data_IF_434674566211
#
_entry.id   IF_434674566211
#
_cell.length_a   1.000
_cell.length_b   1.000
_cell.length_c   1.000
_cell.angle_alpha   90.00
_cell.angle_beta   90.00
_cell.angle_gamma   90.00
#
_symmetry.space_group_name_H-M   'P 1'
#
loop_
_entity.id
_entity.type
_entity.pdbx_description
1 polymer ?
#
# COMPACT_ATOMS: atom_id res chain seq x y z
N UNK A 1 10.85 -3.00 36.47
CA UNK A 1 11.25 -4.78 36.07
C UNK A 1 11.80 -4.30 34.82
N UNK A 2 13.14 -4.27 34.20
CA UNK A 2 13.68 -3.54 32.93
C UNK A 2 14.36 -5.06 32.80
N UNK A 3 14.08 -5.65 31.52
CA UNK A 3 14.34 -7.02 30.88
C UNK A 3 15.19 -6.31 29.65
N UNK A 4 16.37 -5.88 29.80
CA UNK A 4 16.97 -5.05 28.62
C UNK A 4 17.83 -6.21 27.86
N UNK A 5 16.68 -6.59 26.68
CA UNK A 5 16.93 -7.46 25.74
C UNK A 5 17.30 -6.37 24.73
N UNK A 6 17.72 -7.06 23.66
CA UNK A 6 18.25 -6.62 22.73
C UNK A 6 16.94 -5.79 21.88
N UNK A 7 15.95 -6.81 21.30
CA UNK A 7 14.59 -6.32 21.36
C UNK A 7 13.80 -4.95 22.11
N UNK A 8 13.82 -5.06 23.17
CA UNK A 8 13.56 -4.39 23.69
C UNK A 8 13.98 -2.74 23.71
N UNK A 9 15.52 -2.74 23.45
CA UNK A 9 16.38 -1.41 23.14
C UNK A 9 16.26 -1.22 22.14
N UNK A 10 16.12 -2.16 21.12
CA UNK A 10 15.68 -1.60 19.80
C UNK A 10 14.22 -1.03 19.67
N UNK A 11 13.55 -1.35 20.07
CA UNK A 11 12.25 -0.92 20.32
C UNK A 11 12.40 0.60 20.76
N UNK A 12 12.98 1.08 21.96
CA UNK A 12 13.52 2.39 22.30
C UNK A 12 13.99 3.03 21.36
N UNK A 13 14.70 2.34 20.48
CA UNK A 13 15.68 3.49 20.02
C UNK A 13 15.02 3.92 18.64
N UNK A 14 14.45 3.12 18.38
CA UNK A 14 13.20 3.23 17.47
C UNK A 14 12.17 4.30 16.97
N UNK A 15 11.89 4.49 18.53
CA UNK A 15 10.71 5.47 19.64
C UNK A 15 11.55 6.74 19.11
N UNK A 16 13.03 6.65 19.82
CA UNK A 16 13.68 7.71 20.19
C UNK A 16 13.85 8.16 18.34
N UNK A 17 14.43 7.52 17.68
CA UNK A 17 14.55 8.04 16.04
C UNK A 17 12.97 8.70 15.18
N UNK A 18 11.85 7.95 15.49
CA UNK A 18 10.86 8.38 15.22
C UNK A 18 10.59 9.99 15.77
N UNK A 19 10.50 9.73 17.17
CA UNK A 19 10.15 10.98 17.61
C UNK A 19 11.41 12.47 17.43
N UNK A 20 12.48 11.98 17.26
CA UNK A 20 13.30 13.04 16.69
C UNK A 20 12.85 13.52 15.46
N UNK A 21 12.41 12.57 14.60
CA UNK A 21 12.62 12.79 13.38
C UNK A 21 10.86 13.65 13.05
N UNK A 22 9.99 13.65 13.62
CA UNK A 22 8.83 14.09 13.92
C UNK A 22 9.09 15.70 14.69
N UNK A 23 9.99 16.14 16.10
CA UNK A 23 9.59 17.09 16.32
C UNK A 23 11.02 18.41 15.86
N UNK A 24 12.15 16.92 14.67
CA UNK A 24 13.42 18.12 14.54
C UNK A 24 13.58 18.12 13.13
N UNK A 25 12.91 16.99 13.04
CA UNK A 25 13.02 16.92 11.13
C UNK A 25 14.19 15.78 10.80
N UNK A 26 14.72 15.58 9.96
CA UNK A 26 16.30 14.61 10.04
C UNK A 26 16.88 15.57 10.49
N UNK A 27 17.65 14.84 11.13
CA UNK A 27 18.86 15.23 12.33
C UNK A 27 19.69 13.98 12.46
N UNK A 28 21.05 14.63 12.88
CA UNK A 28 22.60 13.27 13.18
C UNK A 28 21.88 12.62 14.23
N UNK A 29 21.00 13.60 15.43
CA UNK A 29 20.44 12.76 16.55
C UNK A 29 19.27 11.03 15.94
N UNK A 30 18.50 11.95 14.64
CA UNK A 30 17.84 11.13 14.59
C UNK A 30 18.44 9.91 13.40
N UNK A 31 18.93 10.09 12.75
CA UNK A 31 19.62 9.03 11.68
C UNK A 31 20.88 7.82 13.17
N UNK A 32 21.47 8.79 14.05
CA UNK A 32 22.15 7.68 15.00
C UNK A 32 21.20 6.93 15.63
N UNK A 33 20.14 7.32 16.40
CA UNK A 33 19.20 6.45 17.11
C UNK A 33 18.41 5.28 15.95
N UNK A 34 18.38 5.48 14.99
CA UNK A 34 18.19 5.20 13.31
C UNK A 34 18.97 3.54 13.70
N UNK A 35 20.28 3.61 13.50
CA UNK A 35 21.13 2.86 13.27
C UNK A 35 21.52 2.14 14.59
N UNK A 36 21.60 2.90 15.88
CA UNK A 36 21.37 2.13 16.51
C UNK A 36 20.29 0.82 16.92
N UNK A 37 19.56 1.16 16.82
CA UNK A 37 18.11 0.45 16.75
C UNK A 37 18.35 -0.78 15.46
N UNK A 38 18.99 -0.42 13.93
CA UNK A 38 18.70 -1.98 13.41
C UNK A 38 20.36 -2.58 14.06
N UNK A 39 21.39 -2.19 14.74
CA UNK A 39 22.41 -3.06 15.07
C UNK A 39 21.77 -3.75 16.04
N UNK A 40 21.18 -3.46 17.27
CA UNK A 40 20.02 -4.10 18.07
C UNK A 40 19.11 -4.95 17.38
N UNK A 41 18.56 -4.42 16.17
CA UNK A 41 17.44 -5.91 16.12
C UNK A 41 18.51 -6.99 14.94
N UNK A 42 19.52 -6.72 14.65
CA UNK A 42 20.00 -7.41 13.84
C UNK A 42 20.96 -8.39 14.98
N UNK A 43 21.21 -8.03 16.37
CA UNK A 43 21.74 -8.88 17.39
C UNK A 43 20.46 -9.65 17.98
N UNK A 44 18.89 -8.81 17.91
CA UNK A 44 17.87 -9.75 18.66
C UNK A 44 17.80 -10.99 17.67
N UNK A 45 18.22 -10.79 15.93
CA UNK A 45 17.83 -11.44 15.31
C UNK A 45 18.82 -12.74 15.60
N UNK A 46 20.08 -12.69 15.68
CA UNK A 46 20.53 -13.26 15.97
C UNK A 46 20.87 -14.19 17.34
N UNK A 47 20.06 -14.44 18.25
CA UNK A 47 19.93 -14.57 19.89
C UNK A 47 18.66 -15.88 19.55
N UNK A 48 18.61 -16.48 18.99
CA UNK A 48 17.86 -18.19 18.55
C UNK A 48 16.52 -17.28 18.61
N UNK A 49 15.74 -18.47 18.95
CA UNK A 49 13.93 -18.28 19.27
C UNK A 49 13.61 -16.91 20.02
N UNK A 50 13.30 -16.15 19.48
CA UNK A 50 12.57 -15.09 20.62
C UNK A 50 11.77 -15.38 20.78
N UNK A 51 11.04 -14.87 22.51
CA UNK A 51 10.38 -15.09 23.09
C UNK A 51 8.92 -14.33 22.93
N UNK A 52 7.57 -14.32 22.55
CA UNK A 52 6.71 -13.61 22.16
C UNK A 52 6.71 -12.42 22.59
N UNK A 53 7.33 -11.83 23.50
CA UNK A 53 7.25 -10.09 24.01
C UNK A 53 8.23 -9.77 23.57
N UNK A 54 9.82 -10.25 23.38
CA UNK A 54 10.83 -9.81 22.14
C UNK A 54 10.73 -9.92 20.93
N UNK A 55 9.75 -10.94 20.08
CA UNK A 55 9.26 -10.41 18.96
C UNK A 55 8.45 -9.26 18.88
N UNK A 56 7.46 -9.19 19.60
CA UNK A 56 6.43 -8.10 19.72
C UNK A 56 7.65 -6.70 19.75
N UNK A 57 7.85 -6.97 21.06
CA UNK A 57 9.28 -5.45 20.58
C UNK A 57 9.91 -5.37 19.27
N UNK A 58 10.40 -6.42 18.75
CA UNK A 58 11.57 -6.57 17.41
C UNK A 58 10.49 -5.90 16.45
N UNK A 59 8.99 -6.68 15.96
CA UNK A 59 8.24 -6.29 15.32
C UNK A 59 7.78 -4.97 15.23
N UNK A 60 7.20 -3.87 16.55
CA UNK A 60 6.97 -2.71 16.56
C UNK A 60 8.52 -1.96 16.45
N UNK A 61 9.67 -2.41 16.68
CA UNK A 61 10.87 -1.43 16.02
C UNK A 61 10.64 -1.58 14.62
N UNK A 62 10.49 -2.23 14.36
CA UNK A 62 10.85 -2.68 12.41
C UNK A 62 9.88 -1.62 12.16
N UNK A 63 8.54 -2.09 12.66
CA UNK A 63 7.57 -1.01 12.22
C UNK A 63 7.41 0.61 12.40
N UNK A 64 8.21 0.81 13.36
CA UNK A 64 8.82 2.61 13.37
C UNK A 64 9.53 2.46 12.82
N UNK A 65 10.49 2.15 12.60
CA UNK A 65 11.45 2.35 11.66
C UNK A 65 11.14 2.65 10.32
N UNK A 66 10.16 1.61 9.86
CA UNK A 66 9.67 1.67 8.53
C UNK A 66 8.70 2.93 8.16
N UNK A 67 8.32 3.38 9.18
CA UNK A 67 7.64 4.83 9.35
C UNK A 67 8.20 6.01 9.13
N UNK A 68 9.58 6.01 9.91
CA UNK A 68 11.38 6.51 10.20
C UNK A 68 11.24 6.71 8.86
N UNK A 69 11.74 5.84 7.76
CA UNK A 69 11.32 5.95 6.37
C UNK A 69 10.42 6.27 5.32
N UNK A 70 9.21 6.09 5.88
CA UNK A 70 8.06 6.66 4.70
C UNK A 70 7.76 8.30 4.86
N UNK A 71 8.23 8.89 6.39
CA UNK A 71 7.36 9.99 6.91
C UNK A 71 8.23 11.38 6.17
N UNK A 72 9.60 10.76 5.91
CA UNK A 72 10.61 11.63 4.91
C UNK A 72 11.86 10.66 4.25
N UNK A 73 10.65 10.11 2.86
CA UNK A 73 11.69 9.62 1.98
C UNK A 73 13.40 10.09 1.79
N UNK A 74 13.86 9.48 1.96
CA UNK A 74 15.36 9.33 1.09
C UNK A 74 15.01 9.28 -0.02
N UNK A 75 15.39 10.01 -0.89
CA UNK A 75 14.82 9.73 -2.54
C UNK A 75 15.93 8.13 -2.95
N UNK A 76 16.92 7.47 -2.17
CA UNK A 76 17.84 6.63 -2.51
C UNK A 76 17.70 5.41 -1.80
N UNK A 77 16.66 5.43 -0.89
CA UNK A 77 16.76 3.41 -0.56
C UNK A 77 15.65 2.78 -0.44
N UNK A 78 14.86 3.45 -0.72
CA UNK A 78 13.24 2.14 -0.65
C UNK A 78 13.13 1.27 0.70
N UNK A 79 13.76 1.82 1.74
CA UNK A 79 14.06 0.90 2.88
C UNK A 79 13.17 0.54 3.83
N UNK A 80 12.09 1.51 4.26
CA UNK A 80 10.40 1.41 4.44
C UNK A 80 10.28 -0.52 4.16
N UNK A 81 10.09 -0.78 3.11
CA UNK A 81 9.98 -1.91 2.41
C UNK A 81 10.35 -3.58 3.46
N UNK A 82 12.32 -3.10 3.65
CA UNK A 82 12.77 -3.94 4.15
C UNK A 82 12.39 -4.15 5.74
N UNK A 83 12.06 -3.17 6.08
CA UNK A 83 11.29 -2.78 7.43
C UNK A 83 10.06 -4.23 7.91
N UNK A 84 9.28 -3.69 7.07
CA UNK A 84 7.49 -4.43 6.94
C UNK A 84 8.18 -6.17 6.64
N UNK A 85 9.23 -6.25 5.73
CA UNK A 85 9.13 -7.43 5.30
C UNK A 85 9.89 -8.43 6.79
N UNK A 86 11.04 -7.87 7.27
CA UNK A 86 11.32 -8.32 8.52
C UNK A 86 10.38 -8.04 9.92
N UNK A 87 9.78 -7.72 10.14
CA UNK A 87 8.51 -7.55 10.74
C UNK A 87 7.56 -8.90 10.35
N UNK A 88 7.26 -9.11 9.30
CA UNK A 88 6.26 -10.75 8.45
C UNK A 88 7.38 -11.41 9.13
N UNK A 89 8.66 -11.89 8.78
CA UNK A 89 9.34 -12.88 8.59
C UNK A 89 9.33 -13.13 10.48
N UNK A 90 9.57 -12.03 11.65
CA UNK A 90 9.40 -12.37 12.55
C UNK A 90 8.14 -12.54 13.08
N UNK A 91 6.92 -12.43 12.53
CA UNK A 91 5.24 -12.84 13.14
C UNK A 91 5.54 -14.67 12.83
N UNK A 92 6.02 -14.76 11.31
CA UNK A 92 5.77 -15.72 10.94
C UNK A 92 6.74 -16.91 11.81
N UNK A 93 7.86 -16.59 12.02
CA UNK A 93 8.82 -17.82 12.73
C UNK A 93 8.29 -17.77 14.25
N UNK A 94 7.78 -16.39 14.65
CA UNK A 94 7.36 -17.14 15.61
C UNK A 94 5.89 -17.19 16.35
N UNK A 95 4.58 -17.29 15.29
CA UNK A 95 3.51 -17.87 15.35
C UNK A 95 2.81 -16.55 15.99
N UNK A 96 3.05 -15.11 15.81
CA UNK A 96 2.10 -14.11 16.36
C UNK A 96 1.17 -13.81 15.88
N UNK A 97 0.38 -14.42 15.03
CA UNK A 97 -0.71 -14.49 14.73
C UNK A 97 -2.11 -15.04 16.01
N UNK A 98 -1.82 -14.67 16.57
CA UNK A 98 -3.23 -14.66 17.26
C UNK A 98 -3.93 -13.93 16.65
N UNK A 99 -5.40 -14.65 16.43
CA UNK A 99 -6.36 -14.18 15.47
C UNK A 99 -7.84 -13.79 16.25
N UNK A 100 -7.68 -13.99 17.68
CA UNK A 100 -8.49 -13.10 19.13
C UNK A 100 -8.33 -11.46 18.22
N UNK A 101 -9.67 -11.12 18.08
CA UNK A 101 -9.58 -9.26 18.31
C UNK A 101 -9.02 -8.89 20.07
N UNK A 102 -9.59 -9.88 20.80
CA UNK A 102 -9.09 -9.58 22.12
C UNK A 102 -7.84 -9.99 22.56
N UNK A 103 -6.74 -10.35 21.68
CA UNK A 103 -5.20 -10.54 21.57
C UNK A 103 -4.65 -9.10 21.55
N UNK A 104 -3.80 -9.36 22.65
CA UNK A 104 -2.80 -7.82 23.00
C UNK A 104 -1.80 -7.87 21.34
N UNK A 105 -1.63 -8.94 21.15
CA UNK A 105 -0.82 -8.57 19.69
C UNK A 105 -1.72 -8.30 18.20
N UNK A 106 -3.30 -8.43 18.01
CA UNK A 106 -3.68 -7.65 17.48
C UNK A 106 -3.22 -6.44 16.56
N UNK A 107 -3.11 -5.55 17.47
CA UNK A 107 -3.52 -4.36 16.85
C UNK A 107 -2.15 -4.29 16.33
N UNK A 108 -0.83 -4.84 16.54
CA UNK A 108 0.61 -4.65 15.93
C UNK A 108 0.41 -5.49 14.94
N UNK A 109 0.12 -6.76 14.95
CA UNK A 109 -0.40 -7.48 13.52
C UNK A 109 -1.32 -6.88 12.51
N UNK A 110 -2.21 -6.20 12.99
CA UNK A 110 -3.10 -5.78 11.83
C UNK A 110 -1.92 -4.49 11.37
N UNK A 111 -1.17 -3.71 12.17
CA UNK A 111 -0.38 -2.70 11.62
C UNK A 111 0.37 -3.31 10.63
N UNK A 112 1.05 -3.85 11.04
CA UNK A 112 2.00 -4.93 10.22
C UNK A 112 1.11 -5.05 8.88
N UNK A 113 0.23 -5.89 8.59
CA UNK A 113 -0.80 -6.47 7.69
C UNK A 113 -1.17 -5.65 6.50
N UNK A 114 -1.67 -4.26 7.40
CA UNK A 114 -1.86 -3.12 6.27
C UNK A 114 -0.59 -2.61 5.82
N UNK A 115 0.24 -2.12 6.42
CA UNK A 115 1.40 -1.96 5.25
C UNK A 115 2.08 -3.30 4.26
N UNK A 116 2.25 -4.29 4.96
CA UNK A 116 2.28 -5.32 3.75
C UNK A 116 1.29 -5.59 2.99
N UNK A 117 0.10 -5.45 2.75
CA UNK A 117 -0.97 -5.10 1.81
C UNK A 117 -0.33 -4.46 0.98
N UNK A 118 -0.22 -2.97 1.30
CA UNK A 118 -0.14 -1.57 0.51
C UNK A 118 1.35 -1.92 -0.22
N UNK A 119 2.35 -2.29 0.75
CA UNK A 119 3.42 -2.96 -0.45
C UNK A 119 3.37 -3.47 -1.68
N UNK A 120 2.57 -4.85 -1.65
CA UNK A 120 1.95 -5.82 -2.17
C UNK A 120 1.46 -5.12 -3.47
N UNK A 121 0.82 -4.17 -3.37
CA UNK A 121 0.66 -3.33 -4.26
C UNK A 121 1.38 -1.96 -5.13
N UNK A 122 2.17 -1.95 -4.40
CA UNK A 122 3.74 -0.89 -4.83
C UNK A 122 4.30 -1.22 -5.64
N UNK A 123 4.87 -3.03 -5.20
CA UNK A 123 5.92 -4.00 -5.80
C UNK A 123 5.26 -4.39 -6.68
N UNK A 124 3.88 -4.69 -6.74
CA UNK A 124 3.27 -4.83 -8.45
C UNK A 124 3.69 -4.45 -9.51
N UNK A 125 3.19 -3.13 -9.40
CA UNK A 125 3.31 -1.63 -10.82
C UNK A 125 4.46 -1.52 -10.43
N UNK A 126 5.69 -0.88 -9.52
CA UNK A 126 6.86 -0.36 -9.67
C UNK A 126 7.86 -1.40 -10.37
N UNK A 127 8.21 -0.36 -11.82
CA UNK A 127 8.71 -1.03 -13.02
C UNK A 127 9.64 -0.35 -13.80
N UNK A 128 10.26 0.35 -12.80
CA UNK A 128 11.68 1.08 -12.96
C UNK A 128 12.71 0.74 -13.80
N UNK A 129 13.10 -1.10 -13.85
CA UNK A 129 13.80 -1.26 -15.47
C UNK A 129 13.09 -1.94 -16.69
N UNK A 130 11.77 -1.76 -16.72
CA UNK A 130 10.70 -2.39 -17.84
C UNK A 130 10.50 -1.38 -18.99
N UNK A 131 9.69 -0.50 -18.21
CA UNK A 131 9.55 0.84 -18.75
C UNK A 131 10.60 1.56 -20.09
N UNK A 132 11.74 1.89 -19.29
CA UNK A 132 12.93 2.41 -20.46
C UNK A 132 13.18 1.13 -21.13
N UNK A 133 12.90 -0.17 -20.96
CA UNK A 133 12.94 -0.78 -21.90
C UNK A 133 12.02 -1.12 -23.39
N UNK A 134 10.62 -0.85 -22.84
CA UNK A 134 9.53 -0.36 -23.75
C UNK A 134 9.94 0.71 -24.33
N UNK A 135 10.76 1.85 -24.42
CA UNK A 135 10.91 2.56 -24.56
C UNK A 135 11.83 2.86 -26.14
N UNK A 136 13.16 1.55 -25.93
CA UNK A 136 14.47 1.95 -26.56
C UNK A 136 14.32 0.64 -26.71
N UNK A 137 13.33 0.29 -27.26
CA UNK A 137 13.02 -1.37 -28.53
C UNK A 137 14.30 -2.55 -28.43
N UNK A 138 14.75 -2.08 -27.12
CA UNK A 138 15.79 -3.30 -27.01
C UNK A 138 15.01 -5.28 -26.06
N UNK A 139 14.54 -6.09 -26.75
CA UNK A 139 14.21 -7.26 -26.60
C UNK A 139 15.31 -7.90 -25.25
N UNK A 140 15.33 -7.79 -24.41
CA UNK A 140 16.22 -8.25 -23.78
C UNK A 140 15.22 -9.77 -22.52
N UNK A 141 15.11 -10.52 -22.62
CA UNK A 141 13.68 -11.38 -21.67
C UNK A 141 13.81 -10.93 -20.48
N UNK A 142 12.39 -10.66 -19.88
CA UNK A 142 11.87 -9.76 -19.01
C UNK A 142 12.48 -11.07 -17.90
N UNK A 143 13.87 -11.19 -17.25
CA UNK A 143 14.13 -11.38 -15.96
C UNK A 143 14.80 -10.50 -15.13
N UNK A 144 14.09 -10.19 -14.25
CA UNK A 144 14.31 -9.46 -12.76
C UNK A 144 12.96 -8.81 -12.17
N UNK A 145 12.23 -9.30 -12.25
CA UNK A 145 11.43 -9.28 -11.01
C UNK A 145 11.84 -8.85 -9.57
N UNK A 146 11.76 -7.78 -9.01
CA UNK A 146 12.48 -8.25 -7.83
C UNK A 146 12.14 -9.52 -7.15
N UNK A 147 13.10 -10.28 -6.85
CA UNK A 147 13.10 -11.43 -6.24
C UNK A 147 11.72 -12.05 -5.45
N UNK A 148 10.69 -12.18 -6.23
CA UNK A 148 9.18 -12.20 -5.87
C UNK A 148 8.97 -13.80 -4.86
N UNK A 149 10.20 -14.50 -4.71
CA UNK A 149 9.84 -15.90 -4.78
C UNK A 149 10.12 -16.46 -3.37
N UNK A 150 10.65 -15.28 -2.70
CA UNK A 150 10.13 -15.40 -0.59
C UNK A 150 9.03 -15.01 -0.22
N UNK A 151 8.43 -13.74 -1.02
CA UNK A 151 7.49 -13.47 -0.25
C UNK A 151 5.71 -13.59 -0.63
N UNK A 152 6.09 -14.42 -1.82
CA UNK A 152 5.05 -15.29 -1.66
C UNK A 152 4.20 -16.19 -1.26
N UNK A 153 4.73 -16.41 -0.31
CA UNK A 153 4.44 -17.73 1.23
C UNK A 153 3.51 -17.22 2.34
N UNK A 154 3.78 -15.66 2.58
CA UNK A 154 2.95 -15.27 3.32
C UNK A 154 1.41 -14.66 2.90
N UNK A 155 0.54 -14.89 3.31
CA UNK A 155 -1.08 -14.50 3.17
C UNK A 155 -1.06 -13.70 4.16
N UNK A 156 -1.05 -11.98 4.15
CA UNK A 156 -1.62 -11.92 5.50
C UNK A 156 -3.48 -11.96 6.08
N UNK A 157 -3.16 -13.30 7.19
CA UNK A 157 -4.45 -13.46 7.80
C UNK A 157 -5.45 -12.66 7.82
N UNK A 158 -6.13 -11.72 7.52
CA UNK A 158 -6.96 -10.74 8.26
C UNK A 158 -7.92 -11.63 8.80
N UNK A 159 -8.25 -11.40 9.73
CA UNK A 159 -9.50 -12.24 10.10
C UNK A 159 -10.59 -11.34 9.87
N UNK A 160 -11.36 -11.84 9.41
CA UNK A 160 -12.96 -10.96 8.50
C UNK A 160 -13.66 -10.63 9.61
N UNK A 161 -13.12 -10.04 11.12
CA UNK A 161 -14.06 -9.55 12.22
C UNK A 161 -14.27 -8.19 11.99
N UNK A 162 -13.66 -7.17 11.08
CA UNK A 162 -14.17 -5.84 10.63
C UNK A 162 -13.80 -5.80 9.13
N UNK A 163 -14.96 -4.58 8.74
CA UNK A 163 -14.53 -4.40 7.75
C UNK A 163 -13.63 -3.82 6.77
N UNK A 164 -12.67 -3.33 7.52
CA UNK A 164 -11.10 -2.89 7.44
C UNK A 164 -10.24 -4.17 6.95
N UNK A 165 -10.43 -4.86 7.91
CA UNK A 165 -9.43 -6.02 7.75
C UNK A 165 -9.93 -6.64 6.45
N UNK A 166 -11.23 -6.88 6.15
CA UNK A 166 -11.85 -7.74 5.01
C UNK A 166 -11.31 -6.83 3.76
N UNK A 167 -11.76 -5.96 3.77
CA UNK A 167 -11.35 -4.59 2.37
C UNK A 167 -9.68 -5.21 2.30
N UNK A 168 -8.62 -4.71 3.11
CA UNK A 168 -7.19 -5.26 3.32
C UNK A 168 -7.07 -6.84 2.31
N UNK A 169 -7.66 -7.78 3.36
CA UNK A 169 -7.87 -8.90 2.33
C UNK A 169 -8.04 -9.07 1.21
N UNK A 170 -9.04 -8.59 0.81
CA UNK A 170 -9.55 -8.31 -0.83
C UNK A 170 -8.34 -7.38 -1.81
N UNK A 171 -8.18 -6.45 -1.18
CA UNK A 171 -6.89 -6.03 -2.04
C UNK A 171 -5.17 -6.60 -1.89
N UNK A 172 -5.27 -7.32 -0.90
CA UNK A 172 -4.42 -8.39 -1.11
C UNK A 172 -4.21 -9.07 -2.18
N UNK A 173 -5.30 -10.03 -1.90
CA UNK A 173 -6.02 -11.19 -3.27
C UNK A 173 -5.68 -10.48 -4.31
N UNK A 174 -6.45 -9.69 -4.64
CA UNK A 174 -6.20 -8.88 -5.58
C UNK A 174 -4.78 -8.75 -6.61
N UNK A 175 -3.90 -8.23 -5.78
CA UNK A 175 -2.63 -7.92 -5.95
C UNK A 175 -2.18 -9.60 -6.31
N UNK A 176 -2.16 -10.65 -5.53
CA UNK A 176 -1.86 -11.66 -6.08
C UNK A 176 -2.52 -12.30 -7.21
N UNK A 177 -3.65 -12.28 -7.21
CA UNK A 177 -4.56 -13.11 -8.33
C UNK A 177 -4.07 -11.90 -10.00
N UNK A 178 -4.41 -10.44 -9.86
CA UNK A 178 -4.14 -9.80 -10.89
C UNK A 178 -3.19 -10.20 -11.91
N UNK A 179 -3.40 -10.67 -13.07
CA UNK A 179 -2.69 -10.72 -14.11
C UNK A 179 -2.62 -9.51 -15.40
N UNK A 180 -1.66 -9.25 -16.18
CA UNK A 180 -1.74 -8.54 -17.28
C UNK A 180 -2.86 -9.05 -18.03
N UNK A 181 -3.90 -8.12 -18.21
CA UNK A 181 -5.09 -8.82 -19.44
C UNK A 181 -4.74 -9.14 -20.75
N UNK A 182 -3.59 -9.16 -21.16
CA UNK A 182 -3.01 -9.80 -22.55
C UNK A 182 -2.04 -10.60 -22.52
N UNK A 183 -1.96 -11.28 -20.92
CA UNK A 183 -1.51 -12.53 -20.87
C UNK A 183 -2.49 -13.77 -21.50
N UNK A 184 -1.97 -15.09 -21.96
CA UNK A 184 -3.05 -16.31 -22.30
C UNK A 184 -3.38 -16.60 -20.90
N UNK A 185 -3.05 -16.14 -19.96
CA UNK A 185 -3.35 -17.08 -18.48
C UNK A 185 -4.81 -16.24 -17.74
N UNK A 186 -5.02 -15.17 -18.70
CA UNK A 186 -6.29 -14.01 -18.43
C UNK A 186 -7.64 -14.95 -19.19
N UNK A 187 -7.70 -15.84 -20.09
CA UNK A 187 -8.50 -16.57 -20.60
C UNK A 187 -8.36 -18.07 -19.44
N UNK A 188 -7.82 -18.32 -18.87
CA UNK A 188 -8.09 -19.26 -17.99
C UNK A 188 -9.51 -19.46 -17.13
N UNK A 189 -10.50 -20.54 -17.22
CA UNK A 189 -10.95 -20.87 -16.28
C UNK A 189 -11.26 -20.46 -14.76
N UNK A 190 -9.86 -20.68 -14.27
CA UNK A 190 -9.54 -20.59 -13.24
C UNK A 190 -9.29 -19.14 -12.62
N UNK A 191 -8.77 -18.31 -13.41
CA UNK A 191 -8.33 -17.24 -13.55
C UNK A 191 -9.67 -16.36 -13.32
N UNK A 192 -10.70 -16.72 -14.07
CA UNK A 192 -12.30 -15.67 -14.38
C UNK A 192 -12.96 -16.06 -13.38
N UNK A 193 -13.25 -17.41 -12.42
CA UNK A 193 -13.66 -17.79 -11.76
C UNK A 193 -13.21 -17.14 -10.16
N UNK A 194 -11.76 -17.02 -10.37
CA UNK A 194 -11.11 -16.34 -9.00
C UNK A 194 -11.41 -14.71 -9.05
N UNK A 195 -11.50 -14.29 -10.13
CA UNK A 195 -11.75 -12.46 -10.35
C UNK A 195 -13.16 -12.13 -10.01
N UNK A 196 -14.10 -13.42 -10.44
CA UNK A 196 -15.37 -13.16 -9.97
C UNK A 196 -15.99 -13.45 -9.06
N UNK A 197 -15.30 -14.37 -8.26
CA UNK A 197 -15.64 -14.52 -6.81
C UNK A 197 -14.92 -13.00 -5.85
N UNK A 198 -13.80 -12.74 -6.38
CA UNK A 198 -13.25 -11.63 -5.60
C UNK A 198 -14.16 -10.40 -5.62
N UNK A 199 -14.60 -10.33 -6.96
CA UNK A 199 -16.01 -8.79 -7.30
C UNK A 199 -16.41 -8.84 -6.43
N UNK A 200 -17.59 -10.01 -6.50
CA UNK A 200 -18.78 -10.31 -5.86
C UNK A 200 -18.35 -10.23 -4.38
N UNK A 201 -17.49 -10.29 -3.76
CA UNK A 201 -17.03 -10.31 -2.10
C UNK A 201 -16.93 -9.00 -2.12
N UNK A 202 -16.05 -8.30 -2.72
CA UNK A 202 -16.25 -6.77 -2.65
C UNK A 202 -17.38 -5.84 -3.08
N UNK A 203 -18.32 -6.25 -3.74
CA UNK A 203 -19.50 -5.52 -4.44
C UNK A 203 -20.24 -6.27 -3.01
N UNK A 204 -20.32 -7.43 -2.22
CA UNK A 204 -21.35 -7.43 -1.24
C UNK A 204 -20.73 -6.51 0.22
N UNK A 205 -19.36 -6.48 0.11
CA UNK A 205 -18.65 -5.62 1.41
C UNK A 205 -18.97 -3.64 1.24
N UNK A 206 -19.39 -3.36 -0.29
CA UNK A 206 -19.82 -2.05 -0.63
C UNK A 206 -21.21 -2.21 -0.39
N UNK A 207 -22.18 -3.16 -0.40
CA UNK A 207 -23.44 -3.30 -0.11
C UNK A 207 -23.49 -3.00 1.83
N UNK A 208 -22.89 -3.65 2.14
CA UNK A 208 -23.07 -3.79 3.65
C UNK A 208 -22.66 -2.55 4.34
N UNK A 209 -23.76 -2.02 5.24
CA UNK A 209 -23.89 -0.92 5.80
C UNK A 209 -22.48 -0.78 6.55
N UNK A 210 -21.82 0.70 6.90
CA UNK A 210 -21.03 1.29 7.67
C UNK A 210 -20.93 1.19 9.24
N UNK A 211 -20.22 0.52 9.67
CA UNK A 211 -20.70 0.63 11.45
C UNK A 211 -20.72 1.96 12.02
N UNK A 212 -21.89 1.99 12.77
CA UNK A 212 -22.59 3.03 13.45
C UNK A 212 -21.65 3.75 14.60
N UNK A 213 -20.84 2.69 14.82
CA UNK A 213 -19.65 2.73 16.08
C UNK A 213 -18.26 3.78 15.35
N UNK A 214 -18.28 3.74 14.26
CA UNK A 214 -17.04 4.53 13.62
C UNK A 214 -17.25 6.00 13.87
N UNK A 215 -16.17 6.70 14.06
CA UNK A 215 -15.78 7.80 13.90
C UNK A 215 -15.77 8.31 12.60
N UNK A 216 -16.11 9.53 12.15
CA UNK A 216 -16.69 9.94 10.91
C UNK A 216 -15.41 9.96 9.77
N UNK A 217 -14.04 10.11 10.50
CA UNK A 217 -13.14 10.04 9.69
C UNK A 217 -12.56 8.77 8.97
N UNK A 218 -12.78 7.57 9.90
CA UNK A 218 -12.78 6.52 9.62
C UNK A 218 -14.33 5.66 8.67
N UNK A 219 -15.10 5.97 8.80
CA UNK A 219 -15.84 5.71 8.21
C UNK A 219 -15.80 6.47 6.83
N UNK A 220 -15.57 7.54 6.49
CA UNK A 220 -14.85 7.75 5.17
C UNK A 220 -14.15 6.90 4.51
N UNK A 221 -13.27 6.86 5.33
CA UNK A 221 -11.99 6.38 5.01
C UNK A 221 -12.27 4.68 4.35
N UNK A 222 -12.69 3.73 5.34
CA UNK A 222 -13.64 2.57 5.14
C UNK A 222 -14.44 2.60 3.54
N UNK A 223 -15.54 3.83 3.06
CA UNK A 223 -15.72 3.87 2.05
C UNK A 223 -14.98 4.12 1.02
N UNK A 224 -13.72 4.69 1.06
CA UNK A 224 -12.58 5.21 -0.02
C UNK A 224 -11.81 4.26 0.21
N UNK A 225 -11.40 3.02 0.67
CA UNK A 225 -10.71 2.00 0.45
C UNK A 225 -11.66 0.59 -0.19
N UNK A 226 -13.51 0.76 -0.16
CA UNK A 226 -14.06 -0.14 -0.25
C UNK A 226 -14.34 0.17 -1.79
N UNK A 227 -14.76 1.63 -2.12
CA UNK A 227 -14.76 2.22 -3.64
C UNK A 227 -13.67 1.67 -4.64
N UNK A 228 -11.98 2.33 -4.04
CA UNK A 228 -11.17 2.23 -4.84
C UNK A 228 -10.73 0.76 -4.93
N UNK A 229 -10.68 -0.07 -3.94
CA UNK A 229 -10.65 -1.49 -3.72
C UNK A 229 -11.75 -2.24 -5.52
N UNK A 230 -12.54 -2.05 -5.42
CA UNK A 230 -13.67 -2.15 -6.53
C UNK A 230 -13.18 -1.83 -7.94
N UNK A 231 -13.09 -0.46 -7.83
CA UNK A 231 -12.25 0.39 -9.13
C UNK A 231 -11.17 -0.12 -9.28
N UNK A 232 -9.97 -0.36 -8.58
CA UNK A 232 -8.36 -1.27 -8.96
C UNK A 232 -8.78 -2.63 -9.68
N UNK A 233 -9.65 -3.02 -9.35
CA UNK A 233 -10.09 -5.04 -9.62
C UNK A 233 -10.62 -5.14 -10.30
N UNK A 234 -11.68 -3.80 -10.90
CA UNK A 234 -12.82 -3.78 -12.54
C UNK A 234 -11.67 -3.59 -13.39
N UNK A 235 -10.87 -1.92 -13.51
CA UNK A 235 -9.78 -1.53 -14.33
C UNK A 235 -8.20 -2.45 -13.98
N UNK A 236 -8.01 -3.16 -13.17
CA UNK A 236 -6.69 -3.82 -13.65
C UNK A 236 -6.63 -5.38 -14.38
N UNK A 237 -8.40 -5.70 -14.54
CA UNK A 237 -8.21 -6.88 -14.68
C UNK A 237 -9.06 -7.04 -16.10
N UNK A 238 -9.55 -5.82 -16.95
CA UNK A 238 -10.69 -4.95 -17.84
C UNK A 238 -9.65 -5.28 -18.90
N UNK A 239 -10.23 -6.38 -19.57
CA UNK A 239 -9.40 -6.83 -21.14
C UNK A 239 -9.99 -5.59 -21.89
N UNK A 240 -9.37 -5.51 -22.75
CA UNK A 240 -9.64 -4.29 -23.68
C UNK A 240 -10.44 -4.55 -25.14
N UNK A 241 -11.09 -5.88 -25.18
CA UNK A 241 -12.06 -6.55 -25.87
C UNK A 241 -13.41 -6.78 -25.21
N UNK A 242 -13.45 -6.23 -23.85
CA UNK A 242 -14.48 -6.40 -23.27
C UNK A 242 -15.19 -5.03 -22.90
N UNK A 243 -16.58 -4.62 -22.87
CA UNK A 243 -16.87 -3.21 -22.59
C UNK A 243 -16.59 -3.15 -21.02
N UNK A 244 -16.31 -2.13 -20.32
CA UNK A 244 -15.46 -1.68 -19.28
C UNK A 244 -16.41 -1.42 -18.24
N UNK A 245 -16.01 -2.00 -16.89
CA UNK A 245 -16.82 -1.72 -15.93
C UNK A 245 -18.21 -0.86 -15.44
N UNK A 246 -19.01 -0.82 -15.37
CA UNK A 246 -19.93 0.29 -15.25
C UNK A 246 -19.83 0.93 -13.76
N UNK A 247 -19.06 2.23 -13.18
CA UNK A 247 -18.81 1.87 -11.54
C UNK A 247 -18.88 3.92 -11.94
N UNK A 248 -19.39 4.36 -12.81
CA UNK A 248 -19.55 6.53 -13.05
C UNK A 248 -20.40 6.97 -11.85
N UNK A 249 -21.42 5.79 -11.55
CA UNK A 249 -22.73 6.25 -10.30
C UNK A 249 -21.78 5.99 -8.99
N UNK A 250 -20.91 5.33 -8.91
CA UNK A 250 -19.95 4.80 -7.44
C UNK A 250 -19.21 6.13 -7.26
N UNK A 251 -18.26 6.33 -8.53
CA UNK A 251 -17.29 7.60 -8.83
C UNK A 251 -17.14 8.81 -8.50
N UNK A 252 -18.85 9.50 -9.22
CA UNK A 252 -19.73 10.35 -9.01
C UNK A 252 -20.35 10.68 -7.50
N UNK A 253 -20.87 9.73 -6.46
CA UNK A 253 -20.69 9.44 -5.64
C UNK A 253 -19.82 10.34 -4.60
N UNK A 254 -18.17 9.68 -4.76
CA UNK A 254 -17.55 9.97 -3.98
C UNK A 254 -16.94 11.58 -4.33
N UNK A 255 -16.84 12.03 -5.47
CA UNK A 255 -16.34 13.41 -5.74
C UNK A 255 -17.78 14.17 -5.51
N UNK A 256 -19.05 14.11 -5.03
CA UNK A 256 -19.65 15.07 -5.08
C UNK A 256 -19.86 15.08 -2.98
N UNK A 257 -18.98 13.81 -2.27
CA UNK A 257 -19.30 13.81 -1.26
C UNK A 257 -17.83 13.72 -0.63
N UNK A 258 -17.42 12.79 -0.17
CA UNK A 258 -16.42 12.50 0.84
C UNK A 258 -15.33 13.24 0.06
N UNK A 259 -14.59 13.34 -1.47
CA UNK A 259 -13.47 14.13 -1.83
C UNK A 259 -13.69 15.78 -1.95
N UNK A 260 -14.86 16.02 -2.07
CA UNK A 260 -15.10 17.31 -1.86
C UNK A 260 -14.74 17.94 -0.43
N UNK A 261 -15.16 16.93 0.67
CA UNK A 261 -14.47 17.66 2.57
C UNK A 261 -13.90 17.09 3.07
N UNK A 262 -13.26 15.70 2.53
CA UNK A 262 -12.61 15.11 3.61
C UNK A 262 -10.81 15.43 3.69
N UNK A 263 -9.90 15.38 4.32
CA UNK A 263 -8.60 15.27 4.11
C UNK A 263 -8.63 13.52 4.53
N UNK A 264 -7.46 13.37 3.36
CA UNK A 264 -7.25 11.77 2.96
C UNK A 264 -5.47 11.40 2.93
N UNK A 265 -5.20 10.92 4.31
CA UNK A 265 -3.86 10.13 4.56
C UNK A 265 -3.69 9.07 3.94
N UNK A 266 -4.59 8.27 3.16
CA UNK A 266 -4.98 7.05 2.54
C UNK A 266 -4.52 7.52 1.36
N UNK A 267 -3.42 6.95 0.72
CA UNK A 267 -2.36 7.08 -0.40
C UNK A 267 -3.10 6.11 -1.45
N UNK A 268 -3.43 4.93 -1.30
CA UNK A 268 -3.55 4.04 -2.26
C UNK A 268 -5.72 4.28 -2.59
N UNK A 269 -6.15 4.62 -1.98
CA UNK A 269 -7.79 5.18 -2.43
C UNK A 269 -7.26 6.73 -3.57
N UNK A 270 -6.69 7.65 -2.48
CA UNK A 270 -6.21 8.95 -3.34
C UNK A 270 -6.13 8.50 -4.60
N UNK A 271 -5.25 7.68 -4.93
CA UNK A 271 -4.45 7.81 -6.12
C UNK A 271 -5.17 7.18 -7.11
N UNK A 272 -6.09 5.66 -6.95
CA UNK A 272 -7.08 4.99 -7.61
C UNK A 272 -8.35 6.07 -7.80
N UNK A 273 -8.69 6.85 -7.12
CA UNK A 273 -9.61 8.03 -7.17
C UNK A 273 -9.13 8.41 -8.25
N UNK A 274 -7.72 9.38 -8.42
CA UNK A 274 -7.37 10.42 -8.74
C UNK A 274 -7.11 9.37 -10.35
N UNK A 275 -6.91 8.53 -10.54
CA UNK A 275 -6.88 7.69 -11.83
C UNK A 275 -8.24 7.47 -12.63
N UNK A 276 -9.36 7.92 -11.94
CA UNK A 276 -10.65 7.80 -12.27
C UNK A 276 -11.10 9.58 -12.48
N UNK A 277 -10.15 10.38 -12.71
CA UNK A 277 -10.86 11.91 -12.66
C UNK A 277 -10.42 12.27 -13.73
N UNK A 278 -11.28 12.09 -14.64
CA UNK A 278 -11.73 12.47 -16.12
C UNK A 278 -11.73 13.77 -16.58
N UNK A 279 -12.47 14.49 -15.53
CA UNK A 279 -12.79 15.48 -16.21
C UNK A 279 -12.27 16.70 -15.39
N UNK A 280 -12.08 18.09 -15.93
CA UNK A 280 -11.05 18.66 -15.65
C UNK A 280 -11.90 19.55 -13.35
N UNK A 281 -13.45 19.35 -13.78
CA UNK A 281 -13.53 19.58 -11.69
C UNK A 281 -13.14 18.51 -10.85
N UNK A 282 -13.20 17.39 -11.41
CA UNK A 282 -12.80 16.23 -10.46
C UNK A 282 -11.03 16.10 -10.21
N UNK A 283 -10.51 16.30 -11.49
CA UNK A 283 -8.82 16.73 -11.46
C UNK A 283 -8.94 17.75 -9.87
N UNK A 284 -9.36 19.32 -10.39
CA UNK A 284 -9.39 20.31 -9.29
C UNK A 284 -9.77 19.62 -8.12
N UNK A 285 -10.79 18.80 -8.08
CA UNK A 285 -11.38 18.54 -6.39
C UNK A 285 -10.24 17.34 -5.81
N UNK A 286 -9.46 16.70 -6.29
CA UNK A 286 -8.26 16.23 -6.46
C UNK A 286 -6.81 16.76 -5.99
N UNK A 287 -7.09 17.65 -6.74
CA UNK A 287 -5.87 18.97 -6.03
C UNK A 287 -6.13 19.95 -5.10
N UNK A 288 -7.35 20.24 -4.64
CA UNK A 288 -7.94 20.63 -3.55
C UNK A 288 -7.71 19.71 -2.70
N UNK A 289 -7.92 18.56 -2.23
CA UNK A 289 -8.32 17.15 -1.38
C UNK A 289 -6.30 16.99 -0.69
N UNK A 290 -5.46 17.04 -1.80
CA UNK A 290 -4.46 17.06 -1.73
C UNK A 290 -3.98 18.23 -1.06
N UNK A 291 -3.96 19.55 -1.20
CA UNK A 291 -3.67 20.48 -0.57
C UNK A 291 -4.43 20.79 0.48
N UNK A 292 -5.35 20.52 0.60
CA UNK A 292 -6.35 20.32 2.29
C UNK A 292 -5.26 19.41 3.33
N UNK A 293 -5.10 18.32 2.53
CA UNK A 293 -4.32 17.12 3.52
C UNK A 293 -2.92 17.54 3.87
N UNK A 294 -2.01 18.61 3.07
CA UNK A 294 -0.71 18.69 2.90
C UNK A 294 -0.38 19.76 4.11
N UNK A 295 -1.98 20.50 4.50
CA UNK A 295 -1.65 21.62 5.58
C UNK A 295 -1.40 20.67 6.42
N UNK A 296 -1.74 19.20 7.03
CA UNK A 296 -1.40 18.75 8.15
C UNK A 296 0.20 18.44 8.09
N UNK A 297 0.53 19.19 9.21
CA UNK A 297 2.52 18.45 9.43
C UNK A 297 2.75 17.30 9.80
N UNK A 298 2.09 16.73 10.07
CA UNK A 298 1.77 15.17 10.95
C UNK A 298 2.01 14.13 9.74
N UNK A 299 1.33 14.85 8.58
CA UNK A 299 1.90 13.53 7.23
C UNK A 299 2.55 13.44 6.77
N UNK A 300 2.87 12.07 6.38
CA UNK A 300 4.44 11.76 5.78
C UNK A 300 4.41 12.51 4.60
N UNK A 301 5.27 12.58 3.77
CA UNK A 301 6.02 13.34 2.34
C UNK A 301 4.24 12.54 1.13
N UNK A 302 3.61 13.61 0.51
CA UNK A 302 2.58 13.18 -0.43
C UNK A 302 3.41 13.78 -1.46
N UNK A 303 4.72 13.61 -1.63
CA UNK A 303 5.51 13.86 -2.83
C UNK A 303 5.40 12.74 -3.98
N UNK A 304 5.86 11.38 -3.92
CA UNK A 304 5.45 10.35 -4.65
C UNK A 304 3.97 9.97 -4.90
N UNK A 305 3.01 10.11 -4.61
CA UNK A 305 1.63 9.93 -4.64
C UNK A 305 1.34 10.87 -5.61
N UNK A 306 1.67 11.74 -5.42
CA UNK A 306 1.37 13.42 -6.14
C UNK A 306 2.09 13.10 -8.12
N UNK A 307 3.39 13.16 -7.51
CA UNK A 307 4.26 12.05 -8.82
C UNK A 307 3.99 11.37 -9.94
N UNK A 308 3.23 10.19 -9.13
CA UNK A 308 2.30 9.46 -9.52
C UNK A 308 1.12 9.64 -10.36
N UNK A 309 0.68 10.47 -9.62
CA UNK A 309 -1.00 11.36 -10.17
C UNK A 309 -0.84 11.68 -11.41
N UNK A 310 0.74 12.46 -11.20
CA UNK A 310 0.65 13.95 -12.47
C UNK A 310 0.88 13.07 -13.43
N UNK A 311 2.22 11.70 -13.05
CA UNK A 311 2.67 11.44 -14.37
C UNK A 311 1.21 9.91 -15.06
N UNK A 312 0.42 9.59 -14.43
CA UNK A 312 -0.67 9.18 -15.01
C UNK A 312 -1.79 10.18 -15.78
N UNK A 313 -2.08 11.12 -15.09
CA UNK A 313 -2.78 12.18 -16.47
C UNK A 313 -2.30 12.84 -17.22
N UNK A 314 -0.64 12.79 -17.32
CA UNK A 314 -0.13 13.09 -18.57
C UNK A 314 -0.02 11.97 -19.63
N UNK A 315 -0.15 10.62 -19.20
CA UNK A 315 -0.38 9.81 -20.05
C UNK A 315 -1.55 9.59 -20.50
N UNK A 316 -2.98 9.82 -19.50
CA UNK A 316 -4.29 10.13 -20.15
C UNK A 316 -4.29 10.80 -21.19
N UNK A 317 -4.18 12.16 -21.28
CA UNK A 317 -4.38 13.82 -21.96
C UNK A 317 -3.44 13.21 -23.61
N UNK A 318 -2.21 12.20 -23.33
CA UNK A 318 -1.26 12.18 -24.71
C UNK A 318 -2.27 10.77 -25.48
N UNK A 319 -3.09 9.85 -24.28
CA UNK A 319 -3.96 9.11 -25.46
C UNK A 319 -5.38 9.58 -25.22
N UNK A 320 -5.72 10.93 -24.74
CA UNK A 320 -7.34 11.42 -25.18
C UNK A 320 -7.81 11.01 -26.42
N UNK A 321 -7.21 11.26 -27.25
CA UNK A 321 -7.42 11.34 -28.71
C UNK A 321 -6.96 10.15 -29.30
N UNK A 322 -6.36 8.48 -28.90
CA UNK A 322 -6.38 7.47 -29.79
C UNK A 322 -7.49 6.33 -29.90
N UNK A 323 -7.28 5.79 -30.45
CA UNK A 323 -7.92 4.31 -29.92
C UNK A 323 -7.69 3.37 -29.47
N UNK A 324 -6.16 3.76 -29.23
CA UNK A 324 -5.36 3.24 -28.14
C UNK A 324 -5.79 3.11 -26.79
N UNK A 325 -6.46 2.11 -26.12
CA UNK A 325 -6.82 1.82 -24.33
C UNK A 325 -5.04 1.63 -24.08
N UNK A 326 -5.03 2.82 -23.37
CA UNK A 326 -3.94 2.26 -22.24
C UNK A 326 -3.94 1.41 -21.60
N UNK A 327 -3.86 0.28 -21.30
CA UNK A 327 -3.83 -0.68 -20.24
C UNK A 327 -3.45 -0.21 -18.76
N UNK A 328 -4.60 -0.54 -17.56
CA UNK A 328 -4.66 0.41 -16.56
C UNK A 328 -3.55 -0.09 -15.49
N UNK A 329 -2.70 -1.39 -15.66
CA UNK A 329 -1.57 -1.63 -15.16
C UNK A 329 -0.74 -1.11 -15.69
N UNK A 330 -0.80 -0.76 -16.61
CA UNK A 330 0.57 0.13 -17.50
C UNK A 330 0.33 1.51 -16.82
N UNK A 331 -0.91 2.81 -17.10
CA UNK A 331 -1.01 3.78 -16.15
C UNK A 331 -0.30 3.64 -14.53
N UNK A 332 -0.80 2.41 -13.66
CA UNK A 332 -0.36 2.65 -12.74
C UNK A 332 1.11 2.22 -12.51
N UNK A 333 1.83 1.28 -13.41
CA UNK A 333 3.46 1.18 -13.52
C UNK A 333 3.97 2.13 -13.75
N UNK A 334 3.47 3.39 -14.47
CA UNK A 334 4.20 4.16 -15.03
C UNK A 334 4.19 5.86 -13.90
N UNK A 335 2.78 5.74 -13.53
CA UNK A 335 2.58 6.34 -11.78
C UNK A 335 3.81 6.16 -11.08
N UNK A 336 3.66 4.73 -10.76
CA UNK A 336 4.71 4.28 -9.81
C UNK A 336 6.06 4.24 -10.36
N UNK A 337 6.30 4.05 -11.30
CA UNK A 337 8.04 4.41 -11.64
C UNK A 337 8.59 5.52 -11.86
N UNK A 338 7.83 6.92 -12.12
CA UNK A 338 8.01 8.67 -11.40
C UNK A 338 8.66 8.53 -10.54
N UNK A 339 8.62 7.40 -9.18
CA UNK A 339 9.66 7.85 -8.11
C UNK A 339 10.76 7.17 -8.93
N UNK A 340 12.05 7.50 -8.58
CA UNK A 340 13.21 6.81 -7.82
C UNK A 340 13.59 5.48 -7.49
N UNK A 341 12.64 5.91 -6.34
CA UNK A 341 12.26 4.60 -5.17
C UNK A 341 11.03 3.98 -5.03
N UNK A 342 10.85 3.00 -4.94
CA UNK A 342 9.40 2.58 -4.84
C UNK A 342 8.81 3.41 -3.28
N UNK A 343 7.69 4.07 -4.08
CA UNK A 343 6.38 4.78 -3.45
C UNK A 343 6.07 3.74 -2.23
N UNK A 344 5.67 4.51 -0.79
CA UNK A 344 4.69 4.05 0.03
C UNK A 344 3.77 4.38 -0.20
N UNK A 345 2.49 3.86 -0.21
CA UNK A 345 1.38 3.55 -0.11
C UNK A 345 0.41 3.17 0.82
N UNK A 346 0.85 3.12 1.97
CA UNK A 346 0.88 2.64 3.20
C UNK A 346 0.58 3.95 4.41
#
# INVERSE_FOLDING_TARGET
MTNSSASSSALLHAMLAYSSLHHHGMSEAALKFKVQALHLLSTSAEDGQLSLVNACQHVAASMLLGSFETLRPSESSGEWLWHIWGAVDVIQATQLNDHSPESETYALTDWVNYHHTLSRFSTQHWRHKSLAQKAFGQRIQSSDRVPTSQLSLYKPNHPSIDPTSSIMSLLFEACDILIDPQDPKSHSSEYRNSLQRLEAQVDDLIASPIPNDLNPESAVALELYRVATRIYIARASQSPWEAPAVLDSLIDTLFDGPVASCTCIHFFPLLILACESRRDDQRVAILNLIDRTRRDARIRSMKAVTDAIQAIWVQQDLHADDEVLVNYMDLLSIGMSSSSTIPSFA
#
